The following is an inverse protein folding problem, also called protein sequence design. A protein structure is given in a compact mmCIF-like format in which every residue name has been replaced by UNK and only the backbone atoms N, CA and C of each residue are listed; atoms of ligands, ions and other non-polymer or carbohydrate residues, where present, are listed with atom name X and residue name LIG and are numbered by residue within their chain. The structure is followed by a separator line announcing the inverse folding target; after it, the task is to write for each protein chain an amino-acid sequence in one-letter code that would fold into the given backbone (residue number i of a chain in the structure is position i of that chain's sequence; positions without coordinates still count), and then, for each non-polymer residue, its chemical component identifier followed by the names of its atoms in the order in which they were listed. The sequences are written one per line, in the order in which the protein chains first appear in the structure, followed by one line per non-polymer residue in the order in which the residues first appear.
data_IF_942750932326
#
_entry.id   IF_942750932326
#
_cell.length_a   1.000
_cell.length_b   1.000
_cell.length_c   1.000
_cell.angle_alpha   90.00
_cell.angle_beta   90.00
_cell.angle_gamma   90.00
#
_symmetry.space_group_name_H-M   'P 1'
#
loop_
_entity.id
_entity.type
_entity.pdbx_description
1 polymer ?
#
# COMPACT_ATOMS: atom_id res chain seq x y z
N UNK A 1 5.18 -7.40 17.28
CA UNK A 1 5.89 -6.66 16.87
C UNK A 1 5.65 -7.10 14.91
N UNK A 2 6.24 -8.66 14.87
CA UNK A 2 6.42 -8.69 13.12
C UNK A 2 4.54 -8.58 12.73
N UNK A 3 3.61 -9.14 13.54
CA UNK A 3 2.27 -9.17 12.56
C UNK A 3 1.71 -7.54 12.06
N UNK A 4 2.38 -6.76 12.76
CA UNK A 4 2.22 -5.17 12.55
C UNK A 4 2.90 -4.79 11.52
N UNK A 5 4.07 -4.90 11.34
CA UNK A 5 4.66 -5.03 10.38
C UNK A 5 4.27 -5.20 9.25
N UNK A 6 4.14 -6.44 8.59
CA UNK A 6 3.50 -7.26 7.37
C UNK A 6 2.35 -6.32 7.24
N UNK A 7 1.07 -6.30 8.49
CA UNK A 7 -0.04 -5.58 7.86
C UNK A 7 -0.24 -4.31 7.06
N UNK A 8 0.88 -3.69 7.79
CA UNK A 8 1.64 -2.09 7.43
C UNK A 8 2.67 -2.36 5.65
N UNK A 9 2.83 -3.40 5.52
CA UNK A 9 3.81 -3.48 4.61
C UNK A 9 2.23 -3.98 3.20
N UNK A 10 1.88 -4.58 3.57
CA UNK A 10 0.64 -5.15 2.77
C UNK A 10 -0.07 -3.83 1.92
N UNK A 11 -0.89 -3.17 2.92
CA UNK A 11 -1.55 -1.91 2.85
C UNK A 11 -0.68 -1.08 2.14
N UNK A 12 0.27 -0.76 2.70
CA UNK A 12 1.65 0.52 1.51
C UNK A 12 1.94 -0.32 0.62
N UNK A 13 1.98 -1.49 0.19
CA UNK A 13 2.00 -2.04 -1.19
C UNK A 13 1.15 -1.99 -2.08
N UNK A 14 0.19 -2.63 -1.38
CA UNK A 14 -1.56 -2.24 -1.85
C UNK A 14 -1.68 -0.66 -2.89
N UNK A 15 -1.29 0.15 -1.67
CA UNK A 15 -1.59 1.59 -2.32
C UNK A 15 -0.61 1.88 -3.22
N UNK A 16 0.52 1.24 -3.27
CA UNK A 16 1.89 1.91 -4.32
C UNK A 16 1.67 1.30 -5.50
N UNK A 17 0.71 0.07 -5.58
CA UNK A 17 0.64 -0.79 -6.84
C UNK A 17 -0.38 0.30 -7.47
N UNK A 18 -1.26 0.74 -7.08
CA UNK A 18 -3.13 1.65 -7.35
C UNK A 18 -2.02 2.91 -7.70
N UNK A 19 -1.25 3.46 -7.11
CA UNK A 19 -0.56 5.35 -7.38
C UNK A 19 -0.02 4.81 -8.56
N UNK A 20 0.84 3.90 -8.70
CA UNK A 20 1.51 3.20 -9.75
C UNK A 20 0.60 2.95 -11.03
N UNK A 21 -0.22 2.41 -11.04
CA UNK A 21 -1.00 2.36 -12.41
C UNK A 21 -2.14 3.64 -12.63
N UNK A 22 -2.23 4.64 -11.78
CA UNK A 22 -2.74 5.80 -11.63
C UNK A 22 -1.94 6.97 -12.21
N UNK A 23 -1.01 6.64 -12.18
CA UNK A 23 0.03 7.50 -13.33
C UNK A 23 0.33 7.38 -14.58
N UNK A 24 0.12 5.89 -14.42
CA UNK A 24 0.16 5.67 -15.72
C UNK A 24 -1.27 5.88 -16.81
N UNK A 25 -2.21 5.46 -16.23
CA UNK A 25 -3.29 5.56 -16.80
C UNK A 25 -3.78 6.94 -17.11
N UNK A 26 -3.35 7.87 -16.03
CA UNK A 26 -3.70 9.46 -16.41
C UNK A 26 -3.33 10.10 -17.93
N UNK A 27 -2.32 10.19 -17.92
CA UNK A 27 -1.92 10.93 -19.11
C UNK A 27 -2.63 10.20 -20.53
N UNK A 28 -3.05 8.88 -20.05
CA UNK A 28 -3.98 8.33 -21.21
C UNK A 28 -5.51 8.77 -21.38
N UNK A 29 -6.03 8.75 -19.94
CA UNK A 29 -7.87 8.69 -19.63
C UNK A 29 -7.58 10.72 -20.07
N UNK A 30 -6.76 11.77 -19.86
CA UNK A 30 -6.67 12.87 -20.35
C UNK A 30 -6.75 12.99 -22.03
N UNK A 31 -5.28 12.39 -22.75
CA UNK A 31 -5.77 12.56 -23.88
C UNK A 31 -6.94 12.10 -24.55
N UNK A 32 -7.50 11.12 -24.55
CA UNK A 32 -8.46 10.35 -24.53
C UNK A 32 -9.97 11.11 -24.41
N UNK A 33 -9.91 12.07 -23.26
CA UNK A 33 -11.20 12.87 -22.59
C UNK A 33 -10.94 14.15 -23.42
N UNK A 34 -9.80 14.67 -23.72
CA UNK A 34 -9.48 15.70 -24.62
C UNK A 34 -9.90 15.19 -26.31
N UNK A 35 -9.75 14.43 -27.11
CA UNK A 35 -9.96 13.48 -28.06
C UNK A 35 -11.43 13.72 -28.27
N UNK A 36 -12.38 13.05 -27.43
CA UNK A 36 -13.79 13.26 -27.53
C UNK A 36 -14.16 14.07 -27.08
N UNK A 37 -13.78 15.41 -26.46
CA UNK A 37 -14.66 16.67 -26.49
C UNK A 37 -14.49 17.20 -27.83
N UNK A 38 -12.89 17.27 -28.45
CA UNK A 38 -12.42 17.81 -29.75
C UNK A 38 -14.04 16.90 -31.23
N UNK A 39 -14.02 16.14 -30.87
CA UNK A 39 -14.57 15.29 -32.18
C UNK A 39 -16.20 15.72 -31.77
N UNK A 40 -16.56 16.11 -30.28
CA UNK A 40 -18.13 16.34 -30.23
C UNK A 40 -18.38 18.01 -30.63
N UNK A 41 -16.87 18.72 -30.67
CA UNK A 41 -17.12 20.52 -31.04
C UNK A 41 -17.07 20.17 -32.65
N UNK A 42 -16.44 19.84 -33.26
CA UNK A 42 -16.19 19.49 -34.71
C UNK A 42 -17.38 18.87 -35.38
N UNK A 43 -18.75 18.85 -34.60
CA UNK A 43 -19.69 17.92 -35.37
C UNK A 43 -19.77 16.84 -36.26
N UNK A 44 -18.33 16.21 -35.74
CA UNK A 44 -18.05 14.65 -36.21
C UNK A 44 -19.06 13.66 -34.98
N UNK A 45 -19.59 12.81 -36.22
CA UNK A 45 -20.21 11.58 -35.73
C UNK A 45 -19.02 10.61 -34.00
N UNK A 46 -19.67 10.73 -32.66
CA UNK A 46 -19.39 10.19 -31.65
C UNK A 46 -18.94 8.85 -31.78
N UNK A 47 -17.78 8.25 -31.94
CA UNK A 47 -17.43 6.93 -32.10
C UNK A 47 -17.08 6.49 -33.27
N UNK A 48 -16.09 7.13 -34.03
CA UNK A 48 -14.88 6.77 -35.07
C UNK A 48 -13.53 7.15 -34.67
N UNK A 49 -13.24 7.40 -33.77
CA UNK A 49 -12.34 7.76 -33.10
C UNK A 49 -11.82 6.14 -32.62
N UNK A 50 -10.74 5.03 -33.35
CA UNK A 50 -9.98 4.09 -32.83
C UNK A 50 -8.99 3.98 -31.88
N UNK A 51 -9.16 4.55 -30.68
CA UNK A 51 -7.86 4.47 -29.47
C UNK A 51 -7.84 3.34 -29.76
N UNK A 52 -6.65 2.51 -30.48
CA UNK A 52 -6.06 1.66 -29.74
C UNK A 52 -4.90 1.65 -28.38
N UNK A 53 -4.74 0.93 -27.39
CA UNK A 53 -4.47 1.01 -26.42
C UNK A 53 -3.25 -0.56 -26.59
N UNK A 54 -1.99 0.35 -26.71
CA UNK A 54 -1.38 -0.41 -27.14
C UNK A 54 -0.47 -0.88 -26.34
N UNK A 55 -0.37 -2.41 -26.19
CA UNK A 55 0.18 -3.53 -25.28
C UNK A 55 1.27 -2.67 -25.15
N UNK A 56 2.04 -1.65 -24.88
CA UNK A 56 3.54 -1.22 -24.44
C UNK A 56 3.10 0.04 -23.50
N UNK A 57 1.54 0.39 -23.50
CA UNK A 57 1.50 1.38 -22.54
C UNK A 57 0.82 1.19 -21.12
N UNK A 58 0.38 -0.14 -21.21
CA UNK A 58 0.07 -0.27 -19.83
C UNK A 58 0.82 -2.39 -19.72
N UNK A 59 1.47 -2.51 -18.61
CA UNK A 59 2.03 -3.16 -18.40
C UNK A 59 1.43 -4.57 -17.60
N UNK A 60 1.51 -5.61 -17.25
CA UNK A 60 0.95 -6.48 -16.31
C UNK A 60 0.58 -5.88 -15.22
N UNK A 61 1.25 -5.27 -13.95
CA UNK A 61 1.42 -4.70 -13.28
C UNK A 61 -0.10 -3.83 -12.86
N UNK A 62 -0.13 -3.03 -13.83
CA UNK A 62 -1.21 -2.12 -13.93
C UNK A 62 -2.66 -2.52 -14.62
N UNK A 63 -2.62 -3.56 -15.54
CA UNK A 63 -3.95 -4.42 -15.52
C UNK A 63 -4.48 -5.22 -14.35
N UNK A 64 -3.41 -5.80 -13.38
CA UNK A 64 -4.00 -6.43 -12.65
C UNK A 64 -3.98 -5.93 -11.32
N UNK A 65 -3.38 -4.17 -11.09
CA UNK A 65 -3.81 -3.57 -10.13
C UNK A 65 -5.32 -3.07 -10.45
N UNK A 66 -5.70 -2.93 -11.77
CA UNK A 66 -7.12 -2.81 -12.37
C UNK A 66 -7.90 -3.56 -12.18
N UNK A 67 -7.96 -4.92 -12.25
CA UNK A 67 -8.71 -6.05 -12.15
C UNK A 67 -9.16 -6.10 -10.55
N UNK A 68 -7.50 -6.03 -9.88
CA UNK A 68 -8.01 -6.32 -8.37
C UNK A 68 -8.74 -5.62 -7.80
N UNK A 69 -9.31 -4.07 -8.65
CA UNK A 69 -10.25 -3.01 -7.90
C UNK A 69 -11.67 -3.53 -8.08
N UNK A 70 -11.56 -4.47 -9.13
CA UNK A 70 -13.04 -4.88 -9.83
C UNK A 70 -13.53 -6.27 -9.20
N UNK A 71 -12.36 -6.82 -8.26
CA UNK A 71 -12.54 -8.17 -7.59
C UNK A 71 -13.02 -9.70 -9.27
N UNK A 72 -14.32 -9.80 -8.98
CA UNK A 72 -15.03 -10.90 -9.38
C UNK A 72 -15.13 -10.38 -11.17
N UNK A 73 -15.59 -9.34 -11.18
CA UNK A 73 -15.54 -8.06 -12.63
C UNK A 73 -14.40 -8.02 -13.14
N UNK A 74 -13.37 -8.10 -12.50
CA UNK A 74 -11.91 -7.37 -13.30
C UNK A 74 -12.04 -8.03 -14.49
N UNK A 75 -11.97 -9.08 -15.28
CA UNK A 75 -11.59 -10.15 -16.48
C UNK A 75 -12.58 -9.01 -17.13
N UNK A 76 -13.82 -8.84 -16.76
CA UNK A 76 -15.19 -8.20 -18.04
C UNK A 76 -14.64 -7.03 -18.19
N UNK A 77 -13.85 -6.06 -17.06
CA UNK A 77 -13.67 -4.64 -16.88
C UNK A 77 -12.56 -4.37 -18.16
N UNK A 78 -11.58 -5.62 -17.72
CA UNK A 78 -10.50 -5.32 -18.53
C UNK A 78 -10.75 -5.63 -20.06
N UNK A 79 -12.08 -6.75 -20.48
CA UNK A 79 -12.15 -6.92 -21.91
C UNK A 79 -12.75 -5.40 -22.28
N UNK A 80 -13.49 -4.91 -21.87
CA UNK A 80 -14.26 -3.67 -22.26
C UNK A 80 -12.86 -2.29 -22.39
N UNK A 81 -12.23 -2.85 -21.49
CA UNK A 81 -11.13 -1.50 -21.44
C UNK A 81 -10.15 -2.06 -22.86
N UNK A 82 -10.28 -2.78 -23.91
CA UNK A 82 -9.20 -3.33 -24.53
C UNK A 82 -9.96 -2.98 -25.64
N UNK A 83 -11.77 -3.25 -25.57
CA UNK A 83 -12.15 -3.12 -26.50
C UNK A 83 -13.16 -2.10 -27.23
N UNK A 84 -13.10 -0.90 -26.21
CA UNK A 84 -13.48 0.43 -25.81
C UNK A 84 -12.51 1.24 -24.97
N UNK A 85 -11.79 1.48 -24.97
CA UNK A 85 -10.48 2.22 -23.79
C UNK A 85 -11.29 3.53 -24.29
N UNK A 86 -11.74 4.09 -25.25
CA UNK A 86 -11.72 5.89 -25.03
C UNK A 86 -13.03 6.30 -24.04
N UNK A 87 -14.25 4.90 -24.03
CA UNK A 87 -15.31 5.74 -23.12
C UNK A 87 -15.10 4.53 -21.43
N UNK A 88 -13.82 3.80 -21.25
CA UNK A 88 -13.93 2.82 -20.30
C UNK A 88 -12.49 3.42 -19.92
N UNK A 89 -11.40 4.00 -20.31
CA UNK A 89 -10.39 4.83 -19.66
C UNK A 89 -10.79 5.70 -18.64
N UNK A 90 -11.46 6.54 -18.66
CA UNK A 90 -11.69 8.06 -17.80
C UNK A 90 -12.29 6.67 -16.44
N UNK A 91 -13.60 6.22 -16.72
CA UNK A 91 -14.45 5.28 -15.77
C UNK A 91 -13.48 4.76 -15.08
N UNK A 92 -12.66 4.02 -15.47
CA UNK A 92 -11.32 3.30 -14.42
C UNK A 92 -10.33 4.26 -14.16
N UNK A 93 -9.74 4.94 -14.50
CA UNK A 93 -9.42 6.32 -13.97
C UNK A 93 -9.42 6.89 -13.08
N UNK A 94 -11.27 7.03 -12.80
CA UNK A 94 -11.84 7.98 -11.87
C UNK A 94 -11.51 6.62 -10.81
N UNK A 95 -12.77 5.63 -11.24
CA UNK A 95 -12.34 4.55 -9.67
C UNK A 95 -11.47 4.31 -9.32
N UNK A 96 -9.91 4.64 -9.79
CA UNK A 96 -8.35 4.30 -9.35
C UNK A 96 -8.42 5.04 -8.40
N UNK A 97 -8.81 6.76 -8.55
CA UNK A 97 -8.43 7.76 -7.80
C UNK A 97 -9.48 7.80 -6.32
N UNK A 98 -10.63 7.13 -7.27
CA UNK A 98 -11.64 7.28 -5.24
C UNK A 98 -11.42 6.04 -4.66
N UNK A 99 -10.47 4.75 -5.29
CA UNK A 99 -9.91 4.00 -4.07
C UNK A 99 -8.93 4.36 -3.71
N UNK A 100 -8.05 5.40 -4.03
CA UNK A 100 -7.01 6.03 -3.80
C UNK A 100 -6.83 6.54 -2.51
N UNK A 101 -8.17 7.38 -2.50
CA UNK A 101 -8.49 8.69 -1.39
C UNK A 101 -9.11 7.60 -0.05
N UNK A 102 -10.24 6.69 -0.95
CA UNK A 102 -10.55 5.30 0.45
C UNK A 102 -9.25 4.84 1.17
N UNK A 103 -8.35 4.36 0.50
CA UNK A 103 -7.70 3.48 0.86
C UNK A 103 -6.05 4.07 1.97
N UNK A 104 -6.20 5.52 1.58
CA UNK A 104 -5.19 6.69 2.01
C UNK A 104 -5.92 7.00 3.30
N UNK A 105 -7.37 6.96 3.45
CA UNK A 105 -8.11 7.23 4.94
C UNK A 105 -8.08 6.41 6.00
N UNK A 106 -8.28 4.72 5.02
CA UNK A 106 -7.97 3.73 5.97
C UNK A 106 -6.67 3.73 6.47
N UNK A 107 -5.76 3.87 5.42
CA UNK A 107 -4.49 3.92 5.70
C UNK A 107 -3.85 4.73 7.47
N UNK A 108 -4.84 6.03 6.92
CA UNK A 108 -4.22 7.16 8.35
C UNK A 108 -4.78 6.48 9.27
N UNK A 109 -5.95 6.02 9.29
CA UNK A 109 -7.57 5.17 10.82
C UNK A 109 -6.38 4.12 11.31
N UNK A 110 -5.73 3.22 10.49
CA UNK A 110 -4.54 2.68 10.66
C UNK A 110 -3.51 3.09 11.23
N UNK A 111 -2.76 3.62 10.54
CA UNK A 111 -1.23 4.07 11.10
C UNK A 111 -1.74 4.50 13.01
N UNK A 112 -3.00 5.68 13.22
CA UNK A 112 -2.76 5.45 14.56
C UNK A 112 -3.11 4.00 15.72
N UNK A 113 -3.55 3.06 14.94
CA UNK A 113 -3.38 2.22 15.73
C UNK A 113 -2.42 1.18 15.73
N UNK A 114 -1.60 1.38 14.80
CA UNK A 114 0.19 0.68 15.07
C UNK A 114 0.83 1.51 15.51
N UNK A 115 0.46 2.66 15.74
CA UNK A 115 1.55 3.56 16.04
C UNK A 115 1.39 3.36 17.86
N UNK A 116 -0.30 3.25 18.57
CA UNK A 116 -0.51 3.01 19.96
C UNK A 116 0.08 1.20 20.32
N UNK A 117 -0.34 0.66 19.15
CA UNK A 117 0.37 -1.07 19.62
C UNK A 117 1.83 -0.72 19.66
N UNK A 118 2.65 -0.16 18.54
CA UNK A 118 4.01 0.19 18.87
C UNK A 118 4.94 0.27 19.84
N UNK A 119 3.97 1.32 20.53
CA UNK A 119 4.45 2.22 21.85
C UNK A 119 3.62 1.36 22.69
N UNK A 120 2.88 0.98 23.04
CA UNK A 120 2.45 -0.43 24.41
C UNK A 120 3.84 -1.55 24.46
N UNK A 121 3.89 -1.62 22.86
CA UNK A 121 4.99 -2.83 22.60
C UNK A 121 6.15 -2.48 22.82
N UNK A 122 6.79 -1.30 23.04
CA UNK A 122 7.98 -0.86 23.12
C UNK A 122 8.28 -0.72 24.52
N UNK A 123 7.39 -0.42 25.54
CA UNK A 123 7.13 0.17 26.65
C UNK A 123 7.15 -1.08 27.25
N UNK A 124 6.26 -2.38 27.40
CA UNK A 124 6.44 -3.87 27.76
C UNK A 124 7.78 -4.45 27.32
N UNK A 125 8.59 -4.09 26.16
CA UNK A 125 10.05 -4.42 26.11
C UNK A 125 10.90 -3.89 27.26
N UNK A 126 11.03 -2.57 27.31
CA UNK A 126 11.62 -1.99 28.16
C UNK A 126 11.69 -2.31 29.60
N UNK A 127 10.47 -2.96 29.87
CA UNK A 127 10.12 -3.16 31.99
C UNK A 127 10.83 -4.79 31.66
N UNK A 128 10.59 -5.63 30.37
CA UNK A 128 11.31 -6.79 30.33
C UNK A 128 12.88 -6.45 29.93
N UNK A 129 13.41 -5.91 29.93
CA UNK A 129 14.59 -5.64 29.34
C UNK A 129 15.52 -5.09 31.05
N UNK A 130 14.67 -4.04 31.41
CA UNK A 130 14.99 -3.58 32.94
C UNK A 130 15.13 -4.57 33.89
N UNK A 131 14.12 -5.55 34.16
CA UNK A 131 13.83 -6.84 34.77
C UNK A 131 14.97 -7.85 34.64
N UNK A 132 15.30 -8.11 33.13
CA UNK A 132 16.16 -8.66 32.91
C UNK A 132 18.05 -8.48 33.58
N UNK A 133 17.83 -7.10 33.10
CA UNK A 133 19.25 -6.33 33.56
C UNK A 133 19.06 -6.13 35.18
N UNK A 134 18.22 -6.06 35.54
CA UNK A 134 18.56 -6.31 37.34
C UNK A 134 18.45 -7.56 37.98
N UNK A 135 17.94 -8.49 37.25
CA UNK A 135 18.75 -10.06 37.88
C UNK A 135 20.34 -10.47 37.66
N UNK A 136 20.27 -10.00 36.36
CA UNK A 136 21.70 -9.91 36.17
C UNK A 136 22.84 -9.36 36.98
N UNK A 137 22.37 -8.20 37.12
CA UNK A 137 23.17 -7.32 38.07
C UNK A 137 23.24 -7.90 39.60
N UNK A 138 22.24 -8.52 39.69
CA UNK A 138 21.98 -9.23 41.48
C UNK A 138 23.05 -10.10 41.54
N UNK A 139 23.07 -10.93 40.44
CA UNK A 139 24.13 -12.34 40.20
C UNK A 139 24.74 -11.69 39.95
N UNK A 140 25.90 -11.21 39.63
CA UNK A 140 26.96 -10.42 39.46
C UNK A 140 27.36 -9.86 41.15
N UNK A 141 26.80 -9.48 41.64
CA UNK A 141 26.53 -8.65 42.97
C UNK A 141 26.91 -9.89 43.70
N UNK A 142 26.05 -10.88 44.00
CA UNK A 142 26.37 -11.93 44.62
C UNK A 142 27.47 -12.89 44.52
N UNK A 143 27.58 -12.83 43.59
CA UNK A 143 28.94 -13.91 42.95
C UNK A 143 30.04 -13.21 43.35
N UNK A 144 29.89 -11.94 43.30
CA UNK A 144 31.01 -10.92 43.71
C UNK A 144 31.76 -11.22 45.11
N UNK A 145 30.16 -11.22 45.91
CA UNK A 145 30.51 -11.57 47.40
C UNK A 145 30.45 -12.58 48.30
N UNK A 146 29.97 -13.50 47.03
CA UNK A 146 30.41 -14.90 47.57
C UNK A 146 32.51 -15.23 47.41
N UNK A 147 33.11 -14.90 46.37
CA UNK A 147 34.07 -14.97 45.96
C UNK A 147 35.52 -14.02 47.14
N UNK A 148 34.80 -12.76 47.59
CA UNK A 148 35.16 -12.06 48.64
C UNK A 148 35.06 -12.88 50.04
N UNK A 149 33.97 -13.29 50.21
CA UNK A 149 33.99 -14.31 51.72
C UNK A 149 34.87 -15.44 51.95
N UNK A 150 35.22 -16.32 50.51
CA UNK A 150 36.03 -17.24 49.92
C UNK A 150 37.48 -16.73 49.98
N UNK A 151 38.14 -15.35 49.83
CA UNK A 151 39.42 -15.03 50.28
C UNK A 151 39.41 -14.55 51.81
N UNK A 152 38.64 -14.38 52.28
CA UNK A 152 38.74 -13.96 53.48
C UNK A 152 38.54 -14.86 54.92
N UNK A 153 38.18 -15.91 54.37
CA UNK A 153 38.37 -16.98 55.02
C UNK A 153 39.39 -18.14 55.14
N UNK A 154 40.29 -17.70 54.19
CA UNK A 154 42.06 -18.19 54.34
C UNK A 154 42.88 -16.83 54.76
#
# INVERSE_FOLDING_TARGET
MFMVEDERFEVDMAIERNATAMRQVEPIAEEVTQLRENEEKDGQPIGRMTYKLRQRQLNANHINAIARIYGDFGDEVLQHLVRNPVAVLPIVYQRLRQKDLEWCKAKKDMSKRWNGLCEDNYEGSLDVLCHDNKKDLEKCINERRMTKELKNAG
#
